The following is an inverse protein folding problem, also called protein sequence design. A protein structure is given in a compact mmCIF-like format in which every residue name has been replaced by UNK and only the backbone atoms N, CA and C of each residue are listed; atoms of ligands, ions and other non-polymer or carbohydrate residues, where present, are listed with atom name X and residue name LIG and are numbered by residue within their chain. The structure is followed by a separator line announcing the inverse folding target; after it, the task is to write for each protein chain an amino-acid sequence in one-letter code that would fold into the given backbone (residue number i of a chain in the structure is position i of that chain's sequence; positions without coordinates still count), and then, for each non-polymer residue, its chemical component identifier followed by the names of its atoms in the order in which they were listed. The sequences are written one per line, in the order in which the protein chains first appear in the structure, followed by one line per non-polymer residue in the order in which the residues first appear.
data_IF_045545851311
#
_entry.id   IF_045545851311
#
_cell.length_a   1.000
_cell.length_b   1.000
_cell.length_c   1.000
_cell.angle_alpha   90.00
_cell.angle_beta   90.00
_cell.angle_gamma   90.00
#
_symmetry.space_group_name_H-M   'P 1'
#
loop_
_entity.id
_entity.type
_entity.pdbx_description
1 polymer ?
#
# COMPACT_ATOMS: atom_id res chain seq x y z
N UNK A 1 5.24 8.60 -6.38
CA UNK A 1 4.25 7.13 -6.30
C UNK A 1 2.19 7.42 -5.84
N UNK A 2 2.16 8.38 -4.94
CA UNK A 2 1.09 8.65 -4.71
C UNK A 2 -0.10 8.79 -6.41
N UNK A 3 0.81 10.18 -6.96
CA UNK A 3 -0.03 10.32 -8.33
C UNK A 3 0.19 9.43 -9.48
N UNK A 4 1.13 8.28 -9.25
CA UNK A 4 0.79 7.25 -10.40
C UNK A 4 -0.22 5.91 -9.87
N UNK A 5 0.09 5.64 -8.62
CA UNK A 5 -1.02 4.93 -8.12
C UNK A 5 -2.37 5.09 -8.18
N UNK A 6 -2.55 6.19 -7.33
CA UNK A 6 -4.02 6.48 -7.24
C UNK A 6 -4.79 6.35 -8.52
N UNK A 7 -4.71 6.94 -9.54
CA UNK A 7 -5.38 6.61 -10.88
C UNK A 7 -4.92 5.30 -11.32
N UNK A 8 -4.23 4.53 -10.95
CA UNK A 8 -4.40 2.97 -11.32
C UNK A 8 -5.26 1.93 -10.61
N UNK A 9 -5.01 2.45 -9.31
CA UNK A 9 -6.23 1.78 -8.47
C UNK A 9 -7.64 2.05 -8.97
N UNK A 10 -7.64 3.33 -9.19
CA UNK A 10 -9.33 3.36 -9.73
C UNK A 10 -9.42 2.93 -11.14
N UNK A 11 -8.32 2.70 -11.95
CA UNK A 11 -8.68 1.91 -13.57
C UNK A 11 -8.83 0.51 -13.01
N UNK A 12 -8.33 0.03 -11.98
CA UNK A 12 -8.28 -1.75 -11.23
C UNK A 12 -9.89 -1.57 -11.14
N UNK A 13 -10.83 -0.93 -10.48
CA UNK A 13 -11.86 -0.79 -9.69
C UNK A 13 -11.74 -0.96 -8.37
N UNK A 14 -10.75 -0.37 -7.82
CA UNK A 14 -10.87 0.40 -6.32
C UNK A 14 -11.33 2.03 -6.30
N UNK A 15 -12.62 1.69 -5.67
CA UNK A 15 -13.57 2.91 -5.09
C UNK A 15 -12.67 4.51 -4.87
N UNK A 16 -12.92 5.30 -4.90
CA UNK A 16 -12.46 6.35 -4.43
C UNK A 16 -12.70 6.89 -3.06
N UNK A 17 -13.89 5.83 -2.43
CA UNK A 17 -14.06 5.74 -0.81
C UNK A 17 -13.27 5.24 -0.43
N UNK A 18 -12.46 4.19 -1.43
CA UNK A 18 -11.54 3.37 -0.05
C UNK A 18 -10.12 3.48 -0.26
N UNK A 19 -9.75 4.63 -1.34
CA UNK A 19 -8.55 5.50 -1.30
C UNK A 19 -8.55 6.60 -0.36
N UNK A 20 -9.61 7.05 -0.29
CA UNK A 20 -10.42 8.51 0.94
C UNK A 20 -9.77 8.25 1.90
N UNK A 21 -10.33 6.73 2.40
CA UNK A 21 -9.91 6.19 3.45
C UNK A 21 -9.00 5.12 4.43
N UNK A 22 -7.76 5.00 2.70
CA UNK A 22 -6.85 4.29 2.94
C UNK A 22 -6.00 4.49 4.45
N UNK A 23 -5.58 5.76 4.61
CA UNK A 23 -4.34 6.14 6.02
C UNK A 23 -5.38 5.95 7.19
N UNK A 24 -6.73 5.45 7.23
CA UNK A 24 -7.32 5.37 8.19
C UNK A 24 -7.91 3.59 8.14
N UNK A 25 -6.98 3.03 7.66
CA UNK A 25 -7.89 1.66 7.10
C UNK A 25 -8.50 0.87 8.21
N UNK A 26 -7.43 0.87 9.30
CA UNK A 26 -7.81 0.17 10.90
C UNK A 26 -9.21 0.66 11.13
N UNK A 27 -9.48 1.72 11.05
CA UNK A 27 -10.85 2.14 11.57
C UNK A 27 -11.69 1.59 10.69
N UNK A 28 -11.46 1.53 9.26
CA UNK A 28 -12.55 1.95 8.45
C UNK A 28 -13.44 0.24 7.90
N UNK A 29 -14.30 0.35 7.98
CA UNK A 29 -15.28 -1.27 8.07
C UNK A 29 -14.96 -1.76 6.21
N UNK A 30 -14.49 -0.38 5.38
CA UNK A 30 -14.92 -0.75 3.82
C UNK A 30 -13.26 -2.00 3.52
N UNK A 31 -12.53 -2.38 4.40
CA UNK A 31 -11.47 -3.14 4.17
C UNK A 31 -12.00 -4.62 4.59
N UNK A 32 -11.57 -5.67 3.86
CA UNK A 32 -11.95 -7.48 4.47
C UNK A 32 -10.49 -7.68 4.54
N UNK A 33 -10.91 -8.70 5.81
CA UNK A 33 -9.52 -9.51 6.28
C UNK A 33 -8.67 -9.82 5.48
N UNK A 34 -8.63 -9.87 4.27
CA UNK A 34 -7.43 -10.50 3.49
C UNK A 34 -6.73 -9.20 2.94
N UNK A 35 -7.46 -8.19 2.63
CA UNK A 35 -6.77 -6.25 2.65
C UNK A 35 -6.18 -6.12 3.78
N UNK A 36 -6.92 -6.36 4.93
CA UNK A 36 -6.56 -5.99 6.72
C UNK A 36 -5.22 -6.97 6.67
N UNK A 37 -5.45 -8.04 6.55
CA UNK A 37 -3.65 -8.75 6.26
C UNK A 37 -2.83 -8.15 5.62
N UNK A 38 -3.22 -7.73 4.49
CA UNK A 38 -1.54 -7.13 3.36
C UNK A 38 -1.61 -5.53 3.80
N UNK A 39 -2.45 -4.64 4.06
CA UNK A 39 -2.41 -3.31 4.45
C UNK A 39 -1.37 -3.69 6.02
N UNK A 40 -1.57 -4.39 6.81
CA UNK A 40 -0.69 -4.98 7.99
C UNK A 40 0.62 -5.21 8.04
N UNK A 41 0.75 -6.25 6.99
CA UNK A 41 2.18 -6.66 6.75
C UNK A 41 3.08 -5.82 5.61
N UNK A 42 2.48 -4.83 5.03
CA UNK A 42 2.60 -3.83 3.56
C UNK A 42 3.37 -2.76 4.99
N UNK A 43 2.28 -1.93 6.00
CA UNK A 43 2.72 -1.02 7.02
C UNK A 43 4.11 -1.95 7.96
N UNK A 44 4.22 -2.91 8.18
CA UNK A 44 5.19 -3.37 9.19
C UNK A 44 6.88 -3.83 8.51
N UNK A 45 6.74 -4.41 6.90
CA UNK A 45 7.82 -4.16 5.93
C UNK A 45 8.12 -2.61 6.36
N UNK A 46 6.97 -1.40 5.74
CA UNK A 46 7.74 -0.39 5.59
C UNK A 46 8.32 0.28 6.34
N UNK A 47 8.17 -0.28 7.96
CA UNK A 47 8.29 0.65 8.82
C UNK A 47 9.27 -0.32 9.64
N UNK A 48 10.08 -1.43 8.93
CA UNK A 48 10.79 -2.78 9.52
C UNK A 48 11.62 -2.62 10.47
N UNK A 49 12.11 -1.33 10.48
CA UNK A 49 13.29 -0.87 11.59
C UNK A 49 12.82 -1.04 12.98
N UNK A 50 11.33 -0.26 13.42
CA UNK A 50 10.78 0.16 14.21
C UNK A 50 9.84 -1.51 14.67
N UNK A 51 9.41 -1.96 13.63
CA UNK A 51 8.58 -2.97 13.30
C UNK A 51 8.91 -3.92 14.08
N UNK A 52 10.16 -4.73 13.11
CA UNK A 52 10.81 -5.82 13.50
C UNK A 52 9.84 -6.79 12.32
N UNK A 53 8.78 -6.64 12.56
CA UNK A 53 8.27 -7.34 11.07
C UNK A 53 7.31 -8.69 12.20
N UNK A 54 6.80 -8.15 13.23
CA UNK A 54 6.23 -8.98 14.21
C UNK A 54 5.37 -10.42 13.53
N UNK A 55 5.84 -11.50 14.38
CA UNK A 55 4.94 -12.80 14.10
C UNK A 55 3.55 -12.98 13.88
N UNK A 56 2.94 -11.82 14.95
CA UNK A 56 1.47 -11.24 14.59
C UNK A 56 0.84 -11.07 13.23
N UNK A 57 1.73 -10.17 12.72
CA UNK A 57 1.53 -9.69 11.25
C UNK A 57 1.64 -10.88 10.23
N UNK A 58 3.01 -11.49 10.23
CA UNK A 58 3.22 -12.55 9.22
C UNK A 58 1.75 -13.52 9.65
N UNK A 59 1.51 -14.33 10.90
CA UNK A 59 0.35 -14.76 10.83
C UNK A 59 -1.17 -14.38 10.57
N UNK A 60 -1.25 -13.60 10.35
CA UNK A 60 -2.57 -12.90 10.21
C UNK A 60 -2.02 -13.27 7.99
N UNK A 61 -1.29 -12.57 7.92
CA UNK A 61 -0.71 -12.62 6.55
C UNK A 61 -0.79 -14.14 6.17
N UNK A 62 -0.51 -15.10 6.68
CA UNK A 62 -0.39 -16.44 6.09
C UNK A 62 -1.61 -17.24 6.10
N UNK A 63 -2.92 -16.21 7.27
CA UNK A 63 -3.98 -17.05 7.60
C UNK A 63 -5.08 -16.89 5.99
N UNK A 64 -4.43 -15.66 5.38
CA UNK A 64 -5.00 -14.70 4.39
C UNK A 64 -4.27 -15.06 3.14
N UNK A 65 -3.20 -15.29 2.94
CA UNK A 65 -2.62 -15.83 1.76
C UNK A 65 -1.94 -16.90 1.24
N UNK A 66 -2.05 -17.69 0.26
CA UNK A 66 -0.84 -18.81 -0.08
C UNK A 66 0.39 -18.37 -0.19
N UNK A 67 1.35 -19.34 -0.25
CA UNK A 67 3.25 -19.08 -0.31
C UNK A 67 3.44 -18.13 -1.33
N UNK A 68 2.83 -18.36 -2.18
CA UNK A 68 2.95 -17.87 -3.53
C UNK A 68 2.76 -16.29 -3.65
N UNK A 69 1.29 -16.34 -3.21
CA UNK A 69 0.98 -14.38 -3.04
C UNK A 69 1.14 -14.03 -2.17
N UNK A 70 2.50 -14.19 -0.59
CA UNK A 70 2.46 -13.91 0.21
C UNK A 70 3.89 -13.51 -0.09
N UNK A 71 4.90 -14.06 -1.29
CA UNK A 71 6.06 -13.83 -1.84
C UNK A 71 5.65 -12.44 -2.89
N UNK A 72 4.81 -12.39 -3.84
CA UNK A 72 4.28 -11.36 -4.47
C UNK A 72 4.18 -10.04 -3.66
N UNK A 73 2.90 -10.12 -3.07
CA UNK A 73 2.75 -9.41 -2.12
C UNK A 73 3.98 -8.55 -1.04
N UNK A 74 4.84 -9.38 -0.57
CA UNK A 74 6.34 -8.66 -0.42
C UNK A 74 7.14 -8.18 -1.06
N UNK A 75 7.21 -8.60 -2.37
CA UNK A 75 7.72 -8.30 -3.97
C UNK A 75 7.09 -6.94 -3.91
N UNK A 76 5.84 -6.68 -4.34
CA UNK A 76 5.48 -4.93 -4.22
C UNK A 76 5.71 -4.32 -3.48
N UNK A 77 5.40 -4.71 -2.19
CA UNK A 77 5.80 -3.71 -1.09
C UNK A 77 7.67 -3.32 -0.81
N UNK A 78 8.32 -3.96 -1.02
CA UNK A 78 9.89 -3.85 -1.47
C UNK A 78 10.14 -2.83 -2.43
N UNK A 79 9.36 -3.28 -3.47
CA UNK A 79 9.37 -2.25 -5.00
C UNK A 79 9.15 -0.90 -4.80
N UNK A 80 7.43 -1.12 -3.98
CA UNK A 80 6.93 0.52 -3.88
C UNK A 80 8.13 0.90 -2.43
N UNK A 81 8.46 0.48 -1.98
CA UNK A 81 9.74 1.10 -1.17
C UNK A 81 10.90 1.50 -1.33
N UNK A 82 11.43 0.78 -2.42
CA UNK A 82 12.47 1.10 -3.48
C UNK A 82 12.17 2.08 -4.06
N UNK A 83 10.96 2.34 -5.06
CA UNK A 83 10.92 3.26 -5.71
C UNK A 83 11.04 4.88 -4.63
N UNK A 84 10.01 4.77 -3.27
CA UNK A 84 9.37 5.89 -2.44
C UNK A 84 11.56 6.50 -2.82
N UNK A 85 12.02 5.56 -2.09
CA UNK A 85 13.61 5.93 -1.48
C UNK A 85 14.36 6.78 -3.24
N UNK A 86 14.27 6.31 -3.87
CA UNK A 86 14.45 6.97 -5.15
C UNK A 86 13.60 8.35 -5.19
N UNK A 87 12.65 8.48 -5.69
CA UNK A 87 11.71 9.78 -5.85
C UNK A 87 12.02 10.57 -5.06
N UNK A 88 12.06 10.17 -3.70
CA UNK A 88 11.98 11.15 -2.08
C UNK A 88 13.66 11.89 -2.55
N UNK A 89 14.42 10.59 -2.42
CA UNK A 89 15.90 11.09 -2.73
C UNK A 89 16.41 11.85 -3.18
N UNK A 90 16.12 11.90 -4.72
CA UNK A 90 16.25 12.55 -5.88
C UNK A 90 15.03 13.33 -6.07
N UNK A 91 14.32 13.97 -5.46
CA UNK A 91 13.56 15.15 -4.77
C UNK A 91 12.54 15.21 -6.58
N UNK A 92 12.16 13.96 -7.39
CA UNK A 92 11.46 14.09 -8.35
C UNK A 92 9.84 14.30 -8.26
N UNK A 93 9.45 15.36 -9.11
CA UNK A 93 8.14 16.59 -8.62
C UNK A 93 7.23 15.26 -9.62
N UNK A 94 5.56 15.08 -8.57
CA UNK A 94 5.04 14.56 -9.83
C UNK A 94 4.38 15.41 -10.81
N UNK A 95 3.54 15.23 -11.80
CA UNK A 95 2.82 16.27 -12.45
C UNK A 95 1.67 16.71 -11.63
N UNK A 96 2.19 18.04 -11.82
CA UNK A 96 0.86 18.88 -11.79
C UNK A 96 -0.71 19.22 -12.85
N UNK A 97 -1.48 18.46 -12.71
CA UNK A 97 -2.68 18.32 -13.27
C UNK A 97 -2.85 19.95 -13.47
N UNK A 98 -3.65 20.38 -14.59
CA UNK A 98 -3.22 21.65 -15.15
C UNK A 98 -5.04 21.80 -14.26
N UNK A 99 -5.70 23.04 -13.19
CA UNK A 99 -6.92 22.90 -13.11
C UNK A 99 -7.70 23.11 -13.83
N UNK A 100 -8.65 21.95 -14.02
CA UNK A 100 -9.78 22.35 -14.95
C UNK A 100 -10.61 23.77 -15.04
N UNK A 101 -10.25 24.28 -15.92
CA UNK A 101 -11.39 25.48 -16.57
C UNK A 101 -12.67 25.36 -15.88
N UNK A 102 -12.95 25.97 -15.02
CA UNK A 102 -15.16 25.53 -14.69
C UNK A 102 -15.18 26.40 -15.80
#
# INVERSE_FOLDING_TARGET
CLNLHAPEALAAGISQQKLDVLSAWRESPVFDTKERAALGWAEALTRIEASGAPDSDYAALAAAFNEQERVELTLVITTINAWNRFAVGFRSQHSVRAAAAS
#
